data_IF_639666389022
#
_entry.id   IF_639666389022
#
_cell.length_a   1.000
_cell.length_b   1.000
_cell.length_c   1.000
_cell.angle_alpha   90.00
_cell.angle_beta   90.00
_cell.angle_gamma   90.00
#
_symmetry.space_group_name_H-M   'P 1'
#
loop_
_entity.id
_entity.type
_entity.pdbx_description
1 polymer ?
#
# COMPACT_ATOMS: atom_id res chain seq x y z
N UNK A 1 -26.68 18.77 -9.84
CA UNK A 1 -26.75 18.13 -8.74
C UNK A 1 -25.76 18.61 -6.86
N UNK A 2 -26.29 18.97 -6.45
CA UNK A 2 -25.19 18.62 -4.61
C UNK A 2 -24.72 17.26 -5.11
N UNK A 3 -23.42 17.70 -4.41
CA UNK A 3 -23.06 15.83 -4.22
C UNK A 3 -23.60 14.74 -3.28
N UNK A 4 -24.48 15.87 -1.98
CA UNK A 4 -25.12 14.83 -1.31
C UNK A 4 -26.23 13.96 -1.85
N UNK A 5 -27.16 14.91 -2.81
CA UNK A 5 -28.20 14.21 -3.54
C UNK A 5 -27.38 13.14 -4.45
N UNK A 6 -26.44 13.31 -5.01
CA UNK A 6 -26.30 12.61 -5.72
C UNK A 6 -25.32 11.20 -5.36
N UNK A 7 -25.29 11.14 -4.32
CA UNK A 7 -24.77 10.07 -3.57
C UNK A 7 -25.52 9.36 -2.58
N UNK A 8 -26.69 9.64 -2.54
CA UNK A 8 -27.82 9.44 -1.81
C UNK A 8 -28.96 8.74 -3.18
N UNK A 9 -28.76 9.33 -4.72
CA UNK A 9 -29.12 8.61 -5.60
C UNK A 9 -28.39 7.13 -5.56
N UNK A 10 -26.92 7.16 -6.12
CA UNK A 10 -25.88 6.44 -5.89
C UNK A 10 -26.10 4.96 -5.24
N UNK A 11 -26.38 5.38 -3.40
CA UNK A 11 -26.99 4.48 -2.56
C UNK A 11 -28.38 4.01 -2.73
N UNK A 12 -29.23 4.39 -3.09
CA UNK A 12 -30.41 3.76 -3.52
C UNK A 12 -30.57 2.88 -5.22
N UNK A 13 -29.66 3.28 -5.97
CA UNK A 13 -29.45 2.61 -7.01
C UNK A 13 -28.71 1.45 -7.00
N UNK A 14 -27.55 1.20 -5.86
CA UNK A 14 -26.94 0.29 -5.48
C UNK A 14 -27.10 -0.81 -4.41
N UNK A 15 -28.19 -0.29 -3.60
CA UNK A 15 -28.86 -0.86 -2.83
C UNK A 15 -28.98 -2.32 -2.96
N UNK A 16 -29.81 -2.06 -4.01
CA UNK A 16 -30.31 -3.79 -4.70
C UNK A 16 -29.55 -4.32 -5.52
N UNK A 17 -28.01 -3.57 -5.82
CA UNK A 17 -27.15 -4.47 -6.39
C UNK A 17 -25.91 -4.69 -5.66
N UNK A 18 -25.63 -6.11 -5.67
CA UNK A 18 -24.41 -6.68 -5.61
C UNK A 18 -23.68 -6.89 -4.59
N UNK A 19 -23.53 -5.57 -4.08
CA UNK A 19 -22.40 -5.24 -2.81
C UNK A 19 -23.24 -5.41 -1.37
N UNK A 20 -23.73 -6.93 -1.60
CA UNK A 20 -24.55 -7.13 -0.32
C UNK A 20 -23.36 -7.29 0.95
N UNK A 21 -23.70 -6.52 2.10
CA UNK A 21 -23.08 -6.36 3.20
C UNK A 21 -21.62 -5.32 3.38
N UNK A 22 -21.46 -4.82 2.01
CA UNK A 22 -20.45 -3.62 2.09
C UNK A 22 -21.20 -2.41 2.67
N UNK A 23 -20.40 -1.76 4.02
CA UNK A 23 -21.03 -0.34 4.68
C UNK A 23 -20.46 0.40 3.55
N UNK A 24 -20.97 1.95 3.43
CA UNK A 24 -20.70 3.01 3.15
C UNK A 24 -20.72 3.94 3.56
N UNK A 25 -20.47 5.26 3.51
CA UNK A 25 -19.80 6.42 4.63
C UNK A 25 -21.31 6.59 5.02
N UNK A 26 -21.72 7.31 6.06
CA UNK A 26 -23.22 7.42 6.78
C UNK A 26 -23.01 9.18 6.44
N UNK A 27 -22.93 9.67 5.10
CA UNK A 27 -22.91 10.86 4.46
C UNK A 27 -24.27 11.76 5.62
N UNK A 28 -25.00 11.07 5.30
CA UNK A 28 -26.01 11.86 6.30
C UNK A 28 -26.17 12.12 7.80
N UNK A 29 -25.85 10.91 8.11
CA UNK A 29 -25.61 10.93 9.56
C UNK A 29 -24.54 11.75 10.30
N UNK A 30 -23.46 11.69 9.25
CA UNK A 30 -22.19 12.07 9.79
C UNK A 30 -22.42 14.14 9.94
N UNK A 31 -22.99 14.44 8.79
CA UNK A 31 -23.65 15.81 8.87
C UNK A 31 -24.39 15.84 9.68
N UNK A 32 -25.61 15.21 10.54
CA UNK A 32 -26.37 15.28 11.65
C UNK A 32 -25.36 15.59 13.04
N UNK A 33 -24.31 14.78 12.83
CA UNK A 33 -23.58 14.60 14.10
C UNK A 33 -22.58 16.58 14.39
N UNK A 34 -22.19 16.38 13.20
CA UNK A 34 -21.55 18.03 12.84
C UNK A 34 -22.04 19.08 13.53
N UNK A 35 -23.58 18.84 12.52
CA UNK A 35 -24.80 20.17 13.38
C UNK A 35 -25.53 19.87 14.88
N UNK A 36 -25.02 18.77 15.65
CA UNK A 36 -24.81 19.17 16.76
C UNK A 36 -24.53 19.60 17.66
N UNK A 37 -22.94 20.37 17.33
CA UNK A 37 -22.34 20.98 18.24
C UNK A 37 -22.16 22.24 18.43
N UNK A 38 -22.57 22.14 19.60
CA UNK A 38 -23.09 23.70 20.37
C UNK A 38 -22.25 24.73 20.41
N UNK A 39 -21.17 24.22 20.76
CA UNK A 39 -19.73 25.34 21.11
C UNK A 39 -19.04 25.67 19.68
N UNK A 40 -19.39 25.18 18.48
CA UNK A 40 -18.90 25.82 17.14
C UNK A 40 -19.68 26.32 16.40
N UNK A 41 -20.63 26.58 16.65
CA UNK A 41 -21.95 26.91 15.82
C UNK A 41 -21.44 28.34 15.70
N UNK A 42 -21.47 29.37 14.44
CA UNK A 42 -21.42 30.56 14.21
C UNK A 42 -23.05 31.30 14.52
N UNK A 43 -22.36 32.26 15.46
CA UNK A 43 -23.36 33.22 16.12
C UNK A 43 -24.06 33.56 14.99
N UNK A 44 -24.90 33.51 14.07
CA UNK A 44 -25.85 33.80 13.17
C UNK A 44 -27.24 33.61 12.77
N UNK A 45 -28.01 33.23 13.94
CA UNK A 45 -29.67 32.61 14.59
C UNK A 45 -29.98 33.31 15.74
N UNK A 46 -29.92 34.78 15.90
CA UNK A 46 -30.95 35.64 17.05
C UNK A 46 -31.54 36.85 16.68
N UNK A 47 -32.49 37.21 16.71
CA UNK A 47 -33.27 38.48 16.51
C UNK A 47 -32.39 39.15 17.78
N UNK A 48 -32.57 40.75 16.46
CA UNK A 48 -31.80 41.82 17.09
C UNK A 48 -32.10 42.08 18.81
N UNK A 49 -31.84 42.24 19.73
CA UNK A 49 -31.96 43.07 21.04
C UNK A 49 -30.74 43.93 21.11
N UNK A 50 -31.19 44.95 20.98
CA UNK A 50 -30.19 46.19 21.47
C UNK A 50 -29.91 46.17 22.71
N UNK A 51 -28.42 46.65 23.42
CA UNK A 51 -28.30 47.22 24.35
C UNK A 51 -27.17 46.20 25.23
N UNK A 52 -25.85 46.76 25.02
CA UNK A 52 -25.07 46.52 26.35
C UNK A 52 -23.48 46.37 25.85
N UNK A 53 -23.15 46.50 24.65
CA UNK A 53 -21.23 46.34 24.72
C UNK A 53 -20.29 46.44 26.04
N UNK A 54 -19.62 45.45 26.28
CA UNK A 54 -18.80 45.14 27.01
C UNK A 54 -19.32 43.24 27.94
N UNK A 55 -19.49 42.55 27.01
CA UNK A 55 -18.64 41.07 28.42
C UNK A 55 -18.93 40.07 26.81
N UNK A 56 -19.16 39.89 26.07
CA UNK A 56 -19.87 38.55 25.32
C UNK A 56 -18.70 38.00 23.90
N UNK A 57 -17.45 38.83 23.91
CA UNK A 57 -16.85 38.17 23.04
C UNK A 57 -15.87 37.14 23.40
N UNK A 58 -16.09 36.23 23.67
CA UNK A 58 -14.91 35.64 24.67
C UNK A 58 -15.93 34.23 24.94
N UNK A 59 -16.15 33.22 23.67
CA UNK A 59 -16.24 32.44 23.40
C UNK A 59 -16.18 31.66 21.71
N UNK A 60 -14.72 31.33 21.27
CA UNK A 60 -14.53 30.76 20.41
C UNK A 60 -13.08 30.29 20.11
N UNK A 61 -12.12 30.73 21.19
CA UNK A 61 -10.58 30.78 20.87
C UNK A 61 -10.19 29.09 21.22
N UNK A 62 -10.46 28.36 20.42
CA UNK A 62 -10.03 26.58 20.77
C UNK A 62 -10.12 26.32 18.94
N UNK A 63 -9.16 26.36 18.64
CA UNK A 63 -8.40 25.39 17.39
C UNK A 63 -9.17 23.87 17.38
N UNK A 64 -9.62 23.52 18.72
CA UNK A 64 -9.97 21.93 18.00
C UNK A 64 -11.21 21.90 18.95
N UNK A 65 -12.51 21.13 19.08
CA UNK A 65 -13.42 20.77 19.61
C UNK A 65 -13.29 19.38 20.03
N UNK A 66 -12.33 18.59 21.24
CA UNK A 66 -12.18 17.63 21.48
C UNK A 66 -13.39 16.81 21.91
N UNK A 67 -14.74 16.78 22.36
CA UNK A 67 -15.62 15.85 21.98
C UNK A 67 -16.34 15.55 20.89
N UNK A 68 -16.31 16.39 19.99
CA UNK A 68 -16.29 16.49 18.47
C UNK A 68 -15.82 15.77 17.70
N UNK A 69 -14.04 16.21 17.79
CA UNK A 69 -12.91 15.60 17.63
C UNK A 69 -12.98 13.82 18.21
N UNK A 70 -13.49 13.49 19.48
CA UNK A 70 -13.33 12.21 19.34
C UNK A 70 -14.11 11.53 18.49
N UNK A 71 -15.85 11.51 18.70
CA UNK A 71 -16.90 11.31 18.40
C UNK A 71 -17.00 11.12 16.91
N UNK A 72 -16.88 12.31 16.11
CA UNK A 72 -16.68 12.01 14.88
C UNK A 72 -15.62 11.80 13.91
N UNK A 73 -14.06 11.38 14.73
CA UNK A 73 -13.13 10.87 14.08
C UNK A 73 -13.17 9.45 14.36
N UNK A 74 -13.66 8.72 15.95
CA UNK A 74 -13.81 7.39 15.72
C UNK A 74 -14.96 6.66 14.96
N UNK A 75 -15.83 7.31 14.67
CA UNK A 75 -16.71 6.93 13.96
C UNK A 75 -16.65 6.74 12.47
N UNK A 76 -15.94 7.43 11.69
CA UNK A 76 -15.52 8.26 10.46
C UNK A 76 -14.50 7.10 10.46
N UNK A 77 -13.44 6.68 11.57
CA UNK A 77 -12.47 5.55 11.09
C UNK A 77 -13.13 4.53 11.21
N UNK A 78 -14.22 3.74 12.01
CA UNK A 78 -14.80 3.00 12.18
C UNK A 78 -15.56 2.48 10.26
N UNK A 79 -16.49 3.65 10.09
CA UNK A 79 -16.79 3.46 8.53
C UNK A 79 -15.29 3.28 7.32
N UNK A 80 -14.22 4.24 7.58
CA UNK A 80 -13.17 3.68 6.59
C UNK A 80 -12.59 2.55 6.31
N UNK A 81 -12.45 1.89 8.09
CA UNK A 81 -11.94 0.31 8.42
C UNK A 81 -12.75 -0.47 7.51
N UNK A 82 -13.92 -0.42 7.72
CA UNK A 82 -15.09 -1.39 7.65
C UNK A 82 -15.39 -1.28 5.80
N UNK A 83 -15.19 -0.09 5.13
CA UNK A 83 -14.91 0.11 3.68
C UNK A 83 -13.68 -0.20 2.84
N UNK A 84 -12.38 -0.28 3.30
CA UNK A 84 -11.55 -0.66 3.11
C UNK A 84 -11.55 -2.36 3.27
N UNK A 85 -11.93 -2.80 4.24
CA UNK A 85 -12.05 -4.33 4.38
C UNK A 85 -12.92 -5.39 3.28
N UNK A 86 -14.27 -4.59 3.14
CA UNK A 86 -14.75 -4.78 2.73
C UNK A 86 -14.70 -5.18 1.08
N UNK A 87 -14.01 -3.39 0.67
CA UNK A 87 -13.22 -3.11 -0.58
C UNK A 87 -12.08 -4.89 -0.91
N UNK A 88 -11.15 -4.36 -0.27
CA UNK A 88 -10.43 -5.48 -0.38
C UNK A 88 -10.47 -7.19 -0.63
N UNK A 89 -11.68 -7.27 0.71
CA UNK A 89 -11.90 -8.82 0.44
C UNK A 89 -12.89 -8.91 -0.80
N UNK A 90 -13.68 -8.22 -1.64
CA UNK A 90 -14.27 -8.29 -2.56
C UNK A 90 -13.57 -8.00 -4.01
N UNK A 91 -12.21 -7.42 -4.19
CA UNK A 91 -11.49 -7.79 -5.26
C UNK A 91 -10.43 -8.45 -5.08
N UNK A 92 -10.41 -9.65 -4.23
CA UNK A 92 -9.52 -10.51 -4.12
C UNK A 92 -10.79 -11.76 -4.53
N UNK A 93 -11.67 -11.76 -3.71
CA UNK A 93 -13.00 -12.44 -4.51
C UNK A 93 -12.74 -12.32 -6.44
N UNK A 94 -13.34 -11.27 -6.50
CA UNK A 94 -13.06 -10.93 -8.12
C UNK A 94 -11.98 -11.59 -9.36
N UNK A 95 -11.23 -11.22 -8.50
CA UNK A 95 -10.17 -11.66 -9.16
C UNK A 95 -9.52 -13.03 -8.90
N UNK A 96 -10.50 -14.19 -8.11
CA UNK A 96 -9.92 -15.33 -8.49
C UNK A 96 -10.19 -16.03 -9.67
N UNK A 97 -9.58 -17.01 -10.37
CA UNK A 97 -10.23 -17.42 -11.62
C UNK A 97 -11.30 -17.58 -12.33
N UNK A 98 -12.27 -18.19 -10.98
CA UNK A 98 -13.81 -18.36 -11.65
C UNK A 98 -14.72 -17.61 -11.50
N UNK A 99 -14.59 -16.39 -10.66
CA UNK A 99 -15.43 -15.03 -10.66
C UNK A 99 -15.06 -13.89 -11.08
N UNK A 100 -14.50 -13.56 -12.48
CA UNK A 100 -14.10 -12.34 -13.00
C UNK A 100 -15.00 -12.25 -13.82
N UNK A 101 -15.56 -10.96 -13.33
CA UNK A 101 -16.63 -10.20 -14.01
C UNK A 101 -16.78 -8.72 -14.73
N UNK A 102 -16.64 -8.06 -15.35
CA UNK A 102 -16.47 -6.30 -15.89
C UNK A 102 -17.28 -5.80 -15.23
N UNK A 103 -18.54 -6.42 -14.83
CA UNK A 103 -19.58 -5.51 -14.31
C UNK A 103 -19.22 -5.07 -12.78
N UNK A 104 -18.94 -6.44 -12.39
CA UNK A 104 -18.41 -6.30 -10.99
C UNK A 104 -17.02 -5.60 -10.76
N UNK A 105 -16.35 -5.40 -11.55
CA UNK A 105 -15.61 -4.29 -11.47
C UNK A 105 -15.39 -2.87 -12.09
N UNK A 106 -16.21 -2.40 -12.36
CA UNK A 106 -17.15 -1.26 -12.76
C UNK A 106 -17.32 -1.02 -11.37
N UNK A 107 -18.41 -1.29 -10.44
CA UNK A 107 -19.31 -1.61 -9.49
C UNK A 107 -18.48 -1.20 -8.26
N UNK A 108 -17.20 -1.81 -8.24
CA UNK A 108 -16.60 -1.79 -6.62
C UNK A 108 -15.58 -0.57 -7.41
N UNK A 109 -15.32 -0.56 -8.35
CA UNK A 109 -14.39 1.03 -8.76
C UNK A 109 -15.60 2.44 -8.22
N UNK A 110 -16.71 2.14 -8.86
CA UNK A 110 -17.92 3.16 -8.52
C UNK A 110 -17.58 3.58 -7.15
N UNK A 111 -17.97 2.22 -6.15
CA UNK A 111 -18.41 2.24 -4.98
C UNK A 111 -16.50 2.50 -4.50
N UNK A 112 -15.88 2.49 -4.63
CA UNK A 112 -14.46 2.88 -3.91
C UNK A 112 -14.69 5.09 -4.41
N UNK A 113 -14.76 5.51 -5.45
CA UNK A 113 -14.79 6.30 -5.64
C UNK A 113 -16.08 7.30 -5.33
N UNK A 114 -17.37 6.96 -5.41
CA UNK A 114 -18.32 7.01 -4.38
C UNK A 114 -17.68 7.17 -3.07
N UNK A 115 -17.25 6.35 -2.31
CA UNK A 115 -17.00 6.02 -0.23
C UNK A 115 -15.78 7.50 -0.45
N UNK A 116 -14.70 7.45 -1.24
CA UNK A 116 -13.54 8.08 -0.73
C UNK A 116 -13.51 9.81 -1.08
N UNK A 117 -14.48 10.11 -2.52
CA UNK A 117 -15.09 11.74 -2.49
C UNK A 117 -15.93 11.52 -1.07
N UNK A 118 -16.80 11.13 -0.55
CA UNK A 118 -17.86 11.60 0.24
C UNK A 118 -17.24 11.84 1.85
N UNK A 119 -15.67 10.81 1.85
CA UNK A 119 -14.56 10.91 2.90
C UNK A 119 -14.37 12.09 2.70
N UNK A 120 -13.64 12.49 1.89
CA UNK A 120 -13.24 14.16 1.60
C UNK A 120 -13.91 15.16 1.53
N UNK A 121 -15.20 14.64 1.30
CA UNK A 121 -16.16 16.06 1.41
C UNK A 121 -16.47 16.32 3.20
N UNK A 122 -16.95 15.08 3.78
CA UNK A 122 -17.15 15.40 4.89
C UNK A 122 -16.14 16.09 6.12
N UNK A 123 -14.91 15.55 5.76
CA UNK A 123 -14.01 16.11 6.51
C UNK A 123 -13.19 17.55 6.22
N UNK A 124 -13.48 18.30 4.95
CA UNK A 124 -13.38 19.19 4.55
C UNK A 124 -15.24 20.25 4.87
N UNK A 125 -15.94 19.22 5.24
CA UNK A 125 -16.82 20.20 6.23
C UNK A 125 -16.88 20.13 7.49
N UNK A 126 -16.11 19.09 7.92
CA UNK A 126 -15.67 19.50 9.08
C UNK A 126 -14.32 20.58 9.83
N UNK A 127 -13.82 20.52 8.77
CA UNK A 127 -13.04 21.75 9.19
C UNK A 127 -13.43 23.09 8.84
N UNK A 128 -14.25 23.53 7.71
CA UNK A 128 -15.40 24.19 7.27
C UNK A 128 -16.06 24.78 8.92
N UNK A 129 -16.49 23.73 9.31
CA UNK A 129 -17.43 24.10 10.72
C UNK A 129 -17.01 24.22 11.84
N UNK A 130 -15.28 23.54 11.70
CA UNK A 130 -14.71 24.10 13.54
C UNK A 130 -13.55 24.54 13.06
N UNK A 131 -13.77 25.68 11.83
CA UNK A 131 -12.66 26.01 11.41
C UNK A 131 -10.85 26.00 12.12
N UNK A 132 -11.02 24.98 11.77
CA UNK A 132 -9.80 23.85 12.31
C UNK A 132 -9.25 23.37 10.68
N UNK A 133 -7.88 22.31 11.17
CA UNK A 133 -7.23 21.52 10.40
C UNK A 133 -7.37 20.18 10.54
N UNK A 134 -8.14 19.82 11.82
CA UNK A 134 -8.30 18.59 12.43
C UNK A 134 -9.04 17.68 11.19
N UNK A 135 -9.83 18.12 10.40
CA UNK A 135 -10.07 16.79 9.55
C UNK A 135 -9.09 16.51 8.33
N UNK A 136 -8.27 17.60 8.00
CA UNK A 136 -7.01 17.33 7.09
C UNK A 136 -5.84 16.72 7.59
N UNK A 137 -5.49 16.80 8.91
CA UNK A 137 -4.75 15.80 9.85
C UNK A 137 -5.41 14.68 10.02
N UNK A 138 -6.81 14.63 10.46
CA UNK A 138 -7.38 13.06 10.46
C UNK A 138 -6.86 12.35 9.09
N UNK A 139 -7.60 13.16 7.60
CA UNK A 139 -7.23 12.40 6.65
C UNK A 139 -5.31 12.18 6.16
N UNK A 140 -4.17 12.81 6.55
CA UNK A 140 -2.52 12.67 6.94
C UNK A 140 -2.90 11.21 7.59
N UNK A 141 -3.73 10.93 8.97
CA UNK A 141 -3.86 9.77 9.92
C UNK A 141 -4.01 8.38 9.05
N UNK A 142 -4.98 8.64 8.48
CA UNK A 142 -5.84 7.35 7.58
C UNK A 142 -4.72 7.13 6.70
N UNK A 143 -4.21 7.59 5.82
CA UNK A 143 -3.14 7.42 5.17
C UNK A 143 -2.27 6.70 5.87
N UNK A 144 -1.72 7.42 6.49
CA UNK A 144 -0.54 6.57 7.48
C UNK A 144 -1.00 5.04 8.07
N UNK A 145 -2.07 4.93 8.32
CA UNK A 145 -2.84 3.57 8.91
C UNK A 145 -3.32 2.70 7.51
N UNK A 146 -3.00 3.05 6.57
CA UNK A 146 -3.06 2.31 5.42
C UNK A 146 -4.68 2.06 4.96
N UNK A 147 -5.62 3.30 5.74
CA UNK A 147 -7.25 3.00 5.83
C UNK A 147 -7.69 4.20 4.42
N UNK A 148 -6.61 4.56 3.80
CA UNK A 148 -7.50 5.69 2.61
C UNK A 148 -6.96 4.10 1.89
N UNK A 149 -9.03 4.28 1.37
CA UNK A 149 -9.01 3.19 0.32
C UNK A 149 -8.30 3.49 -1.09
N UNK A 150 -7.92 4.93 -1.67
CA UNK A 150 -7.63 5.39 -2.81
C UNK A 150 -6.15 4.69 -2.84
N UNK A 151 -5.06 4.47 -1.86
CA UNK A 151 -4.02 4.00 -1.77
C UNK A 151 -4.03 2.26 -1.42
N UNK A 152 -5.48 2.08 -1.54
CA UNK A 152 -5.15 0.71 -1.76
C UNK A 152 -4.07 -0.05 -2.53
N UNK A 153 -3.33 -0.99 -2.48
CA UNK A 153 -2.99 -2.20 -3.54
C UNK A 153 -3.98 -2.74 -4.43
N UNK A 154 -5.00 -2.97 -3.75
CA UNK A 154 -6.60 -3.81 -4.84
C UNK A 154 -6.98 -2.82 -5.26
N UNK A 155 -6.94 -1.30 -5.44
CA UNK A 155 -7.25 -0.85 -6.48
C UNK A 155 -6.25 -0.48 -7.67
N UNK A 156 -5.16 -0.56 -7.65
CA UNK A 156 -4.07 -0.65 -8.73
C UNK A 156 -4.62 -2.50 -9.29
N UNK A 157 -4.77 -3.27 -8.77
CA UNK A 157 -4.52 -4.69 -9.58
C UNK A 157 -6.34 -4.41 -9.98
N UNK A 158 -7.53 -3.66 -9.42
CA UNK A 158 -8.79 -3.32 -10.14
C UNK A 158 -8.55 -2.40 -11.45
N UNK A 159 -8.08 -1.96 -10.93
CA UNK A 159 -7.59 -0.89 -12.87
C UNK A 159 -6.91 -1.28 -13.52
N UNK A 160 -6.03 -2.31 -13.00
CA UNK A 160 -5.59 -3.09 -14.26
C UNK A 160 -6.63 -4.28 -15.14
N UNK A 161 -7.17 -5.10 -13.80
CA UNK A 161 -7.57 -6.08 -14.63
C UNK A 161 -9.15 -5.16 -15.25
N UNK A 162 -9.41 -3.99 -15.40
CA UNK A 162 -10.82 -3.45 -15.67
C UNK A 162 -9.65 -2.95 -17.14
N UNK A 163 -8.48 -2.78 -17.61
CA UNK A 163 -7.67 -2.36 -18.65
C UNK A 163 -7.41 -3.92 -19.28
N UNK A 164 -7.28 -5.06 -18.70
CA UNK A 164 -7.41 -6.18 -18.97
C UNK A 164 -8.67 -6.89 -20.03
N UNK A 165 -9.57 -6.37 -19.01
CA UNK A 165 -11.09 -7.07 -19.61
C UNK A 165 -11.62 -5.67 -20.62
N UNK A 166 -11.50 -6.44 -22.03
CA UNK A 166 -12.19 -5.74 -23.01
C UNK A 166 -13.52 -6.59 -23.20
N UNK A 167 -14.55 -5.71 -22.56
CA UNK A 167 -15.86 -5.90 -23.38
C UNK A 167 -16.06 -5.62 -24.45
N UNK A 168 -16.60 -5.87 -25.62
CA UNK A 168 -16.84 -4.81 -27.17
C UNK A 168 -17.87 -3.84 -26.78
N UNK A 169 -17.88 -2.73 -26.54
CA UNK A 169 -18.49 -1.45 -26.31
C UNK A 169 -19.31 -1.30 -27.07
N UNK A 170 -20.56 -1.78 -26.67
CA UNK A 170 -22.45 -1.67 -26.77
C UNK A 170 -22.20 -0.05 -26.57
N UNK A 171 -22.96 0.37 -27.55
CA UNK A 171 -23.78 1.74 -27.66
C UNK A 171 -24.57 2.52 -26.61
N UNK A 172 -24.66 1.64 -25.55
CA UNK A 172 -25.86 2.22 -23.97
C UNK A 172 -24.45 2.66 -23.15
N UNK A 173 -24.95 3.74 -22.99
CA UNK A 173 -24.22 4.67 -21.62
C UNK A 173 -23.74 4.24 -20.39
N UNK A 174 -23.25 2.87 -20.37
CA UNK A 174 -22.55 2.19 -19.21
C UNK A 174 -21.16 3.14 -18.58
N UNK A 175 -20.83 2.94 -17.37
CA UNK A 175 -19.66 3.41 -16.75
C UNK A 175 -18.28 3.49 -17.48
N UNK A 176 -17.81 4.52 -17.65
CA UNK A 176 -16.82 4.28 -18.62
C UNK A 176 -15.67 4.05 -17.82
N UNK A 177 -14.62 3.65 -18.38
CA UNK A 177 -13.82 2.87 -17.45
C UNK A 177 -12.79 4.28 -17.39
N UNK A 178 -12.58 4.66 -15.24
CA UNK A 178 -12.17 5.70 -15.05
C UNK A 178 -10.65 5.74 -14.56
N UNK A 179 -9.92 4.69 -15.19
CA UNK A 179 -8.93 3.83 -15.78
C UNK A 179 -7.89 4.19 -17.02
N UNK A 180 -6.67 5.23 -16.80
CA UNK A 180 -5.87 5.33 -18.08
C UNK A 180 -4.20 5.14 -17.62
N UNK A 181 -3.35 4.22 -18.56
CA UNK A 181 -1.95 3.70 -18.22
C UNK A 181 -1.41 4.82 -19.56
N UNK A 182 -0.47 5.53 -18.83
CA UNK A 182 0.44 5.92 -19.73
C UNK A 182 1.90 5.23 -19.37
N UNK A 183 2.27 4.15 -20.04
CA UNK A 183 3.50 3.43 -19.94
C UNK A 183 4.66 4.07 -20.53
N UNK A 184 4.67 5.00 -21.89
CA UNK A 184 5.37 5.73 -22.64
C UNK A 184 6.05 6.61 -22.43
N UNK A 185 5.72 7.55 -21.37
CA UNK A 185 6.55 8.48 -20.38
C UNK A 185 7.63 8.01 -19.69
N UNK A 186 8.59 9.29 -19.50
CA UNK A 186 9.68 8.74 -18.55
C UNK A 186 9.13 8.71 -17.25
N UNK A 187 7.79 8.63 -17.27
CA UNK A 187 7.27 8.40 -15.49
C UNK A 187 6.12 7.31 -16.07
N UNK A 188 6.42 6.06 -15.67
CA UNK A 188 5.08 5.25 -16.19
C UNK A 188 3.96 5.20 -14.81
N UNK A 189 3.27 5.51 -15.32
CA UNK A 189 1.84 6.24 -13.90
C UNK A 189 0.14 5.50 -14.80
N UNK A 190 -0.45 4.89 -13.78
CA UNK A 190 -1.38 4.81 -13.66
C UNK A 190 -2.34 5.99 -13.21
N UNK A 191 -3.79 6.55 -13.94
CA UNK A 191 -4.10 7.63 -13.90
C UNK A 191 -5.36 6.79 -13.50
N UNK A 192 -6.76 7.57 -12.35
CA UNK A 192 -7.37 7.46 -11.96
C UNK A 192 -8.58 8.54 -11.71
N UNK A 193 -9.57 9.19 -12.47
CA UNK A 193 -10.13 10.00 -12.76
C UNK A 193 -11.53 9.90 -11.59
N UNK A 194 -12.16 10.80 -10.73
CA UNK A 194 -12.79 10.72 -9.84
C UNK A 194 -13.93 11.57 -10.57
N UNK A 195 -15.14 11.12 -9.88
CA UNK A 195 -16.04 12.23 -10.08
C UNK A 195 -16.40 13.42 -9.89
N UNK A 196 -15.66 14.24 -9.20
CA UNK A 196 -15.51 15.90 -8.81
C UNK A 196 -14.26 15.96 -10.07
N UNK A 197 -13.97 15.53 -10.71
CA UNK A 197 -13.10 15.51 -11.83
C UNK A 197 -11.18 15.83 -11.25
N UNK A 198 -11.35 15.38 -10.36
CA UNK A 198 -9.86 15.17 -9.38
C UNK A 198 -9.27 13.83 -9.77
N UNK A 199 -8.11 14.27 -10.54
CA UNK A 199 -6.95 13.03 -11.38
C UNK A 199 -6.24 12.16 -10.22
N UNK A 200 -6.07 11.45 -10.21
CA UNK A 200 -4.99 10.73 -9.13
C UNK A 200 -4.00 9.84 -10.04
N UNK A 201 -2.65 10.29 -9.93
CA UNK A 201 -1.25 9.58 -10.47
C UNK A 201 -1.06 8.28 -9.64
N UNK A 202 -0.90 7.56 -9.94
CA UNK A 202 0.44 6.21 -9.34
C UNK A 202 1.01 5.80 -10.07
N UNK A 203 2.22 6.42 -9.90
CA UNK A 203 3.40 5.66 -10.43
C UNK A 203 4.00 4.27 -10.32
N UNK A 204 4.10 3.78 -11.13
CA UNK A 204 4.51 2.59 -11.86
C UNK A 204 6.19 2.07 -11.54
N UNK A 205 6.95 2.99 -10.59
CA UNK A 205 8.25 2.38 -10.92
C UNK A 205 8.66 2.13 -9.59
N UNK A 206 9.52 0.78 -9.56
CA UNK A 206 9.73 0.45 -8.32
C UNK A 206 10.56 1.52 -7.38
N UNK A 207 10.19 1.52 -6.21
CA UNK A 207 11.24 2.54 -5.42
C UNK A 207 12.56 1.93 -4.98
N UNK A 208 13.19 0.83 -5.37
CA UNK A 208 14.33 0.24 -5.08
C UNK A 208 15.44 0.88 -6.08
N UNK A 209 14.66 0.09 -7.39
CA UNK A 209 15.60 0.44 -8.42
C UNK A 209 15.82 1.33 -9.56
N UNK A 210 14.01 2.49 -9.34
CA UNK A 210 13.97 3.16 -9.71
C UNK A 210 13.72 3.27 -11.23
N UNK A 211 13.21 1.62 -11.58
CA UNK A 211 12.55 1.47 -13.23
C UNK A 211 11.03 1.15 -13.02
N UNK A 212 10.84 1.30 -14.22
CA UNK A 212 9.00 0.64 -14.63
C UNK A 212 9.59 -1.29 -13.42
N UNK A 213 8.43 -0.95 -12.86
CA UNK A 213 8.22 -2.16 -11.82
C UNK A 213 8.10 -3.59 -12.53
N UNK A 214 9.08 -4.49 -12.39
CA UNK A 214 8.95 -5.92 -12.85
C UNK A 214 8.31 -7.39 -11.48
N UNK A 215 7.77 -7.78 -12.23
CA UNK A 215 7.12 -8.34 -11.24
C UNK A 215 6.41 -8.12 -9.78
N UNK A 216 5.54 -6.96 -10.21
CA UNK A 216 5.20 -6.26 -9.02
C UNK A 216 4.86 -6.76 -7.74
N UNK A 217 4.93 -5.82 -6.99
CA UNK A 217 4.83 -6.01 -5.16
C UNK A 217 4.05 -4.88 -4.77
N UNK A 218 3.16 -4.37 -3.99
CA UNK A 218 2.52 -3.85 -3.34
C UNK A 218 2.24 -3.94 -1.76
N UNK A 219 2.86 -3.04 -1.15
CA UNK A 219 2.67 -2.66 0.06
C UNK A 219 1.17 -2.24 0.78
N UNK A 220 1.26 -2.10 2.02
CA UNK A 220 -0.21 -1.68 2.01
C UNK A 220 -0.37 0.15 2.41
N UNK A 221 0.54 0.38 2.16
CA UNK A 221 0.98 1.99 1.56
C UNK A 221 1.04 2.46 0.63
N UNK A 222 0.85 1.52 -0.57
CA UNK A 222 0.79 1.49 -1.87
C UNK A 222 2.33 1.81 -2.81
N UNK A 223 3.11 1.84 -2.04
CA UNK A 223 4.57 1.74 -2.98
C UNK A 223 4.79 0.32 -3.77
N UNK A 224 5.41 0.26 -4.29
CA UNK A 224 5.67 -0.52 -5.68
C UNK A 224 6.93 -1.00 -5.39
N UNK A 225 7.32 -2.47 -5.77
CA UNK A 225 8.66 -3.03 -5.80
C UNK A 225 8.81 -4.04 -6.82
N UNK A 226 9.77 -4.37 -7.55
CA UNK A 226 9.93 -5.54 -8.31
C UNK A 226 9.99 -6.70 -7.58
N UNK A 227 9.54 -8.20 -7.87
CA UNK A 227 10.18 -8.92 -6.92
C UNK A 227 11.99 -9.50 -6.62
N UNK A 228 12.64 -8.98 -7.24
CA UNK A 228 14.10 -9.82 -7.40
C UNK A 228 14.39 -8.37 -6.00
N UNK A 229 13.65 -6.96 -5.70
CA UNK A 229 14.47 -6.08 -5.13
C UNK A 229 13.55 -6.24 -3.81
N UNK A 230 12.15 -6.66 -3.43
CA UNK A 230 11.60 -6.83 -2.39
C UNK A 230 11.63 -7.97 -1.31
N UNK A 231 12.43 -9.30 -2.38
CA UNK A 231 13.22 -10.23 -2.04
C UNK A 231 14.29 -9.92 -1.21
N UNK A 232 15.32 -9.45 -1.75
CA UNK A 232 16.38 -8.54 -1.20
C UNK A 232 16.38 -7.85 -0.36
N UNK A 233 15.41 -7.43 0.05
CA UNK A 233 15.00 -6.57 1.25
C UNK A 233 14.00 -7.27 2.54
N UNK A 234 13.91 -8.48 2.23
CA UNK A 234 13.24 -9.29 2.37
C UNK A 234 13.70 -9.89 3.78
N UNK A 235 15.33 -10.10 3.60
CA UNK A 235 15.93 -10.35 4.60
C UNK A 235 16.07 -9.24 6.04
N UNK A 236 15.47 -8.46 5.74
CA UNK A 236 15.01 -7.06 6.98
C UNK A 236 13.36 -7.31 7.38
N UNK A 237 12.87 -8.85 7.46
CA UNK A 237 11.32 -8.29 7.77
C UNK A 237 10.01 -8.06 7.44
N UNK A 238 10.43 -6.60 6.25
CA UNK A 238 9.46 -5.43 6.15
C UNK A 238 8.24 -6.13 5.13
N UNK A 239 8.57 -7.10 4.18
CA UNK A 239 7.39 -7.82 3.03
C UNK A 239 6.42 -8.75 3.13
N UNK A 240 6.11 -9.15 4.84
CA UNK A 240 5.75 -10.12 5.23
C UNK A 240 4.05 -9.67 5.17
N UNK A 241 3.38 -8.58 4.74
CA UNK A 241 2.09 -8.34 4.44
C UNK A 241 1.68 -7.63 2.55
N UNK A 242 3.02 -8.09 2.03
CA UNK A 242 3.28 -7.45 0.52
C UNK A 242 2.26 -8.18 -0.39
N UNK A 243 1.03 -7.59 -1.07
CA UNK A 243 0.91 -7.97 -2.26
C UNK A 243 1.20 -8.51 -3.65
N UNK A 244 1.39 -9.65 -4.35
CA UNK A 244 1.82 -9.84 -5.27
C UNK A 244 0.38 -9.00 -6.79
N UNK A 245 0.94 -8.35 -7.56
CA UNK A 245 0.30 -7.32 -8.10
C UNK A 245 -0.15 -8.41 -9.83
N UNK A 246 -0.94 -9.24 -9.57
CA UNK A 246 -0.97 -10.24 -11.05
C UNK A 246 -1.62 -9.40 -12.13
N UNK A 247 -2.66 -8.76 -12.07
CA UNK A 247 -3.39 -7.87 -12.90
C UNK A 247 -2.28 -6.98 -13.79
N UNK A 248 -1.85 -6.04 -12.70
CA UNK A 248 -0.69 -5.32 -13.17
C UNK A 248 0.12 -6.05 -13.84
N UNK A 249 1.06 -7.02 -13.63
CA UNK A 249 2.13 -7.09 -14.32
C UNK A 249 1.62 -8.30 -15.45
N UNK A 250 0.38 -8.52 -15.80
CA UNK A 250 -0.29 -8.87 -16.89
C UNK A 250 -0.31 -7.64 -18.46
N UNK A 251 -0.51 -6.33 -17.44
CA UNK A 251 -1.43 -5.13 -18.32
C UNK A 251 0.28 -4.88 -18.49
N UNK A 252 1.04 -4.92 -17.79
CA UNK A 252 2.83 -3.99 -18.01
C UNK A 252 3.32 -5.54 -19.29
N UNK A 253 3.51 -7.01 -18.97
CA UNK A 253 4.28 -7.61 -20.32
C UNK A 253 3.28 -7.59 -21.70
N UNK A 254 1.82 -7.02 -21.41
CA UNK A 254 1.24 -7.08 -22.69
C UNK A 254 1.54 -5.64 -23.45
N UNK A 255 2.20 -4.80 -22.84
CA UNK A 255 1.84 -3.42 -23.27
C UNK A 255 3.47 -3.03 -23.18
N UNK A 256 4.29 -3.36 -22.64
CA UNK A 256 5.90 -2.91 -22.54
C UNK A 256 6.73 -4.65 -23.04
N UNK A 257 6.01 -5.23 -24.62
CA UNK A 257 7.03 -6.13 -24.34
C UNK A 257 8.80 -6.23 -24.20
N UNK A 258 8.91 -4.99 -25.24
CA UNK A 258 10.12 -5.43 -25.40
C UNK A 258 11.17 -4.83 -24.14
N UNK A 259 10.45 -4.08 -23.37
CA UNK A 259 11.44 -3.93 -21.70
C UNK A 259 11.12 -5.13 -21.31
N UNK A 260 9.77 -6.19 -21.38
CA UNK A 260 9.99 -6.71 -20.54
C UNK A 260 10.76 -8.27 -20.26
N UNK A 261 10.86 -8.34 -21.80
CA UNK A 261 11.91 -9.77 -22.60
C UNK A 261 13.30 -9.16 -22.12
N UNK A 262 13.56 -7.81 -22.23
CA UNK A 262 15.31 -7.61 -22.21
C UNK A 262 15.27 -7.87 -20.88
N UNK A 263 14.62 -7.11 -20.11
CA UNK A 263 14.72 -7.27 -18.36
C UNK A 263 14.44 -8.65 -17.50
N UNK A 264 13.66 -9.44 -18.41
CA UNK A 264 13.47 -10.90 -17.92
C UNK A 264 15.14 -11.80 -18.52
N UNK A 265 15.42 -11.08 -19.58
CA UNK A 265 17.22 -11.94 -19.81
C UNK A 265 18.24 -11.25 -19.01
N UNK A 266 18.21 -9.90 -18.39
CA UNK A 266 18.96 -9.05 -17.55
C UNK A 266 19.04 -9.69 -15.87
N UNK A 267 17.98 -9.84 -15.46
CA UNK A 267 17.68 -10.84 -14.17
C UNK A 267 18.01 -12.04 -14.02
N UNK A 268 17.81 -12.90 -15.65
CA UNK A 268 18.39 -14.41 -15.22
C UNK A 268 20.20 -14.41 -15.56
N UNK A 269 20.52 -13.61 -16.21
CA UNK A 269 21.61 -13.38 -16.58
C UNK A 269 22.40 -13.06 -14.79
N UNK A 270 22.17 -12.36 -14.03
CA UNK A 270 22.19 -11.90 -13.01
C UNK A 270 22.35 -12.95 -12.07
N UNK A 271 21.10 -13.60 -12.09
CA UNK A 271 20.96 -14.85 -11.32
C UNK A 271 21.92 -15.91 -11.57
N UNK A 272 22.47 -16.26 -12.94
CA UNK A 272 23.35 -17.03 -13.42
C UNK A 272 24.90 -16.25 -12.64
N UNK A 273 25.25 -15.14 -12.58
CA UNK A 273 26.59 -14.41 -12.35
C UNK A 273 26.47 -15.10 -10.46
N UNK A 274 25.21 -14.21 -9.69
CA UNK A 274 25.27 -14.97 -8.64
C UNK A 274 25.54 -16.32 -8.08
N UNK A 275 24.60 -16.89 -8.95
CA UNK A 275 24.75 -18.66 -8.30
C UNK A 275 26.47 -19.05 -8.88
N UNK A 276 26.63 -18.65 -9.86
CA UNK A 276 28.65 -18.94 -9.90
C UNK A 276 29.24 -17.98 -8.91
N UNK A 277 29.38 -17.10 -8.86
CA UNK A 277 29.43 -16.40 -7.37
C UNK A 277 29.42 -17.50 -6.64
N UNK A 278 28.45 -17.93 -6.04
CA UNK A 278 28.03 -18.71 -4.78
C UNK A 278 29.17 -19.83 -5.14
N UNK A 279 29.13 -20.36 -6.07
CA UNK A 279 30.08 -21.58 -6.06
C UNK A 279 31.08 -22.04 -6.39
N UNK A 280 31.37 -20.26 -6.80
CA UNK A 280 33.20 -20.09 -6.21
C UNK A 280 32.96 -19.87 -5.22
N UNK A 281 32.57 -18.94 -4.54
CA UNK A 281 32.83 -19.06 -3.18
C UNK A 281 32.91 -20.44 -1.75
N UNK A 282 31.88 -21.39 -2.55
CA UNK A 282 31.49 -22.54 -1.72
C UNK A 282 32.78 -23.73 -2.24
N UNK A 283 33.41 -23.29 -3.20
CA UNK A 283 34.60 -23.69 -3.98
C UNK A 283 35.88 -23.29 -2.98
N UNK A 284 35.49 -22.13 -2.70
CA UNK A 284 36.84 -21.34 -2.19
C UNK A 284 36.71 -21.55 -0.78
N UNK A 285 35.36 -21.57 -0.12
CA UNK A 285 35.70 -22.13 1.11
C UNK A 285 35.54 -23.29 1.37
N UNK A 286 35.34 -24.15 0.77
CA UNK A 286 35.60 -25.87 0.93
C UNK A 286 36.99 -25.69 0.41
N UNK A 287 37.64 -25.53 0.05
CA UNK A 287 39.18 -25.65 -0.47
C UNK A 287 39.87 -24.66 0.87
N UNK A 288 39.60 -23.89 1.24
CA UNK A 288 40.46 -22.92 2.33
C UNK A 288 39.98 -23.90 3.63
N UNK A 289 38.89 -24.43 3.96
CA UNK A 289 38.61 -25.46 5.11
C UNK A 289 39.09 -26.65 4.94
N UNK A 290 39.31 -27.23 3.92
CA UNK A 290 40.19 -28.53 3.27
C UNK A 290 41.15 -28.27 3.79
N UNK A 291 42.34 -26.61 3.69
CA UNK A 291 43.33 -26.22 3.58
C UNK A 291 43.69 -26.20 4.99
N UNK A 292 42.44 -25.55 5.55
CA UNK A 292 43.06 -25.13 7.19
C UNK A 292 42.91 -26.10 7.86
N UNK A 293 41.94 -27.54 7.48
CA UNK A 293 41.78 -28.83 7.98
C UNK A 293 43.12 -29.97 7.52
N UNK A 294 43.41 -29.80 6.73
CA UNK A 294 45.30 -30.15 6.63
C UNK A 294 46.24 -29.71 6.88
N UNK A 295 46.38 -28.18 6.84
CA UNK A 295 46.92 -27.43 8.12
C UNK A 295 46.98 -27.61 9.52
N UNK A 296 45.42 -28.13 10.21
CA UNK A 296 45.41 -28.55 11.47
C UNK A 296 45.57 -29.88 11.69
N UNK A 297 45.87 -30.91 10.75
CA UNK A 297 46.19 -32.29 10.79
C UNK A 297 48.01 -32.05 10.65
N UNK A 298 48.10 -31.85 9.42
CA UNK A 298 49.75 -31.68 9.99
C UNK A 298 50.45 -30.84 11.08
N UNK A 299 49.65 -30.19 11.74
CA UNK A 299 50.20 -29.49 12.93
C UNK A 299 49.65 -30.93 13.98
N UNK A 300 48.67 -31.50 14.16
CA UNK A 300 48.07 -32.19 15.52
C UNK A 300 49.17 -33.93 14.88
N UNK A 301 49.41 -33.60 14.25
CA UNK A 301 51.37 -34.64 13.99
C UNK A 301 51.92 -34.38 14.59
N UNK A 302 51.93 -33.41 15.53
CA UNK A 302 53.22 -33.25 16.80
C UNK A 302 52.07 -33.10 17.94
N UNK A 303 51.45 -33.61 18.68
CA UNK A 303 50.84 -33.96 19.72
C UNK A 303 49.78 -33.69 20.00
N UNK A 304 48.90 -34.92 20.69
CA UNK A 304 47.34 -34.71 21.72
C UNK A 304 46.68 -34.11 21.39
N UNK A 305 45.36 -34.83 21.09
CA UNK A 305 43.93 -34.41 21.14
C UNK A 305 42.75 -33.74 20.10
N UNK A 306 42.12 -34.61 19.35
CA UNK A 306 41.35 -34.32 19.00
C UNK A 306 39.84 -34.16 19.93
N UNK A 307 39.11 -32.83 18.91
CA UNK A 307 37.92 -32.57 20.03
C UNK A 307 37.17 -32.56 19.41
N UNK A 308 36.02 -33.94 19.34
CA UNK A 308 34.90 -33.88 18.60
C UNK A 308 34.08 -32.82 18.55
N UNK A 309 33.00 -32.42 17.58
CA UNK A 309 32.31 -31.41 17.39
C UNK A 309 32.26 -30.46 16.20
N UNK A 310 32.40 -31.08 15.11
CA UNK A 310 31.92 -30.13 13.93
C UNK A 310 30.34 -30.83 13.36
N UNK A 311 29.15 -30.23 13.81
CA UNK A 311 28.29 -30.21 13.63
C UNK A 311 27.45 -29.65 12.09
N UNK A 312 27.26 -30.38 11.23
CA UNK A 312 26.86 -30.14 9.75
C UNK A 312 25.97 -28.53 10.19
N UNK A 313 26.56 -28.04 9.46
CA UNK A 313 25.55 -26.41 9.31
C UNK A 313 25.21 -26.44 7.69
N UNK A 314 23.94 -27.66 7.26
CA UNK A 314 22.96 -27.65 6.18
C UNK A 314 22.38 -26.37 5.78
N UNK A 315 23.10 -25.94 5.23
CA UNK A 315 22.72 -24.58 4.57
C UNK A 315 21.88 -24.56 3.78
N UNK A 316 20.27 -24.07 4.07
CA UNK A 316 18.92 -24.68 3.29
C UNK A 316 18.86 -23.85 1.25
N UNK A 317 18.92 -24.63 0.72
CA UNK A 317 18.46 -24.01 -0.98
C UNK A 317 17.11 -23.12 -0.75
N UNK A 318 16.92 -22.22 -1.11
CA UNK A 318 15.97 -21.69 -1.50
C UNK A 318 15.64 -22.10 -2.65
N UNK A 319 14.70 -23.43 -2.66
CA UNK A 319 14.11 -23.69 -4.18
C UNK A 319 13.54 -22.91 -5.44
N UNK A 320 13.37 -22.75 -6.47
CA UNK A 320 13.05 -21.91 -7.32
C UNK A 320 11.27 -22.10 -7.41
N UNK A 321 10.84 -23.01 -7.15
CA UNK A 321 9.48 -23.56 -6.87
C UNK A 321 8.67 -23.81 -5.72
N UNK A 322 7.87 -23.32 -5.09
CA UNK A 322 6.84 -23.70 -4.17
C UNK A 322 7.28 -24.08 -2.81
N UNK A 323 7.43 -22.98 -1.53
CA UNK A 323 7.06 -23.21 -0.20
C UNK A 323 6.95 -22.20 0.28
N UNK A 324 5.90 -21.21 0.21
CA UNK A 324 6.57 -20.11 1.44
C UNK A 324 6.20 -20.78 2.88
N UNK A 325 6.76 -19.89 3.86
CA UNK A 325 7.16 -20.25 5.00
C UNK A 325 6.24 -20.16 5.52
N UNK A 326 6.20 -21.07 6.64
CA UNK A 326 4.95 -21.65 7.74
C UNK A 326 5.62 -20.43 9.05
N UNK A 327 4.80 -20.28 9.76
CA UNK A 327 4.82 -19.17 10.95
C UNK A 327 5.98 -19.73 11.83
N UNK A 328 6.67 -21.20 11.54
CA UNK A 328 7.33 -22.00 12.32
C UNK A 328 8.74 -21.85 12.10
N UNK A 329 8.85 -21.76 11.10
CA UNK A 329 10.57 -21.60 10.48
C UNK A 329 11.02 -20.30 10.39
N UNK A 330 10.55 -19.47 11.25
CA UNK A 330 10.84 -18.07 11.16
C UNK A 330 11.06 -17.68 12.74
N UNK A 331 10.53 -18.38 13.72
CA UNK A 331 11.27 -17.88 14.71
C UNK A 331 12.91 -18.84 14.98
N UNK A 332 12.90 -20.16 14.67
CA UNK A 332 14.11 -20.67 14.42
C UNK A 332 15.48 -20.17 13.81
N UNK A 333 14.88 -19.24 12.91
CA UNK A 333 16.45 -18.71 12.32
C UNK A 333 17.05 -17.74 12.89
N UNK A 334 15.92 -16.73 14.39
CA UNK A 334 16.07 -16.04 14.59
C UNK A 334 17.21 -15.78 15.67
N UNK A 335 17.18 -16.99 16.04
CA UNK A 335 17.90 -17.88 17.44
C UNK A 335 19.19 -17.94 16.81
N UNK A 336 19.82 -18.52 15.69
CA UNK A 336 21.00 -19.03 14.90
C UNK A 336 21.65 -17.72 14.33
N UNK A 337 21.01 -16.69 14.42
CA UNK A 337 21.77 -15.75 13.78
C UNK A 337 22.63 -14.37 15.04
N UNK A 338 22.50 -14.99 15.88
CA UNK A 338 23.20 -13.73 16.54
C UNK A 338 24.56 -13.26 17.14
N UNK A 339 25.51 -14.15 15.70
CA UNK A 339 26.69 -13.37 16.10
C UNK A 339 27.14 -13.25 14.62
N UNK A 340 26.87 -12.70 13.52
CA UNK A 340 28.03 -12.23 12.41
C UNK A 340 27.76 -10.89 11.50
N UNK A 341 27.31 -10.45 12.13
CA UNK A 341 27.13 -8.54 11.28
C UNK A 341 28.47 -7.90 11.01
N UNK A 342 28.67 -7.73 9.61
CA UNK A 342 29.61 -6.67 9.25
C UNK A 342 29.68 -6.68 7.97
N UNK A 343 28.72 -7.19 7.05
CA UNK A 343 28.98 -7.45 5.34
C UNK A 343 27.47 -6.32 4.49
N UNK A 344 27.04 -5.55 5.68
CA UNK A 344 26.04 -5.17 4.74
C UNK A 344 25.76 -3.21 4.91
N UNK A 345 26.32 -2.86 5.53
CA UNK A 345 26.32 -1.42 6.65
C UNK A 345 26.56 0.11 5.27
N UNK A 346 26.58 -0.04 4.30
CA UNK A 346 26.85 0.95 3.28
C UNK A 346 25.35 0.82 2.63
N UNK A 347 24.58 0.26 1.65
CA UNK A 347 23.43 0.78 1.46
C UNK A 347 22.12 1.04 1.81
N UNK A 348 22.32 0.36 3.05
CA UNK A 348 20.81 0.92 4.43
C UNK A 348 20.97 1.93 4.92
N UNK A 349 22.20 2.05 5.02
CA UNK A 349 22.93 4.11 5.48
C UNK A 349 22.78 5.24 4.70
N UNK A 350 22.63 4.75 3.46
CA UNK A 350 22.33 5.62 2.39
C UNK A 350 20.73 5.87 2.34
N UNK A 351 20.16 5.18 2.14
CA UNK A 351 18.01 4.56 2.20
C UNK A 351 18.10 5.33 3.75
N UNK A 352 19.06 5.18 5.07
CA UNK A 352 17.85 6.06 6.18
C UNK A 352 18.52 7.33 6.47
N UNK A 353 19.72 7.95 5.53
CA UNK A 353 20.41 9.14 5.63
C UNK A 353 19.59 9.99 4.41
N UNK A 354 18.83 9.51 3.30
CA UNK A 354 17.74 10.13 2.38
C UNK A 354 16.59 10.00 2.94
N UNK A 355 16.00 9.08 3.52
CA UNK A 355 14.70 9.57 4.43
C UNK A 355 14.62 10.31 5.73
N UNK A 356 15.90 10.64 6.11
CA UNK A 356 16.57 11.59 7.18
C UNK A 356 16.76 12.98 6.58
N UNK A 357 17.29 13.35 5.45
CA UNK A 357 17.11 14.80 5.03
C UNK A 357 15.87 15.06 4.33
N UNK A 358 15.06 14.03 4.21
CA UNK A 358 13.45 14.40 3.49
C UNK A 358 12.68 14.69 4.33
N UNK A 359 12.80 14.65 5.90
CA UNK A 359 12.02 15.30 6.86
C UNK A 359 12.49 16.55 7.04
N UNK A 360 13.60 17.10 6.96
CA UNK A 360 14.47 18.62 7.30
C UNK A 360 14.47 19.50 6.74
N UNK A 361 14.32 19.38 5.27
CA UNK A 361 13.94 20.39 3.98
C UNK A 361 12.42 20.82 4.12
N UNK A 362 11.79 20.73 5.28
CA UNK A 362 10.31 21.36 5.11
C UNK A 362 9.83 22.20 6.19
N UNK A 363 10.41 23.13 6.28
CA UNK A 363 10.40 24.33 6.81
C UNK A 363 9.88 25.61 6.08
#
# INVERSE_FOLDING_TARGET
MKFGERFSAYLETNQERFVENCRHVEYKRLKKVLKSCRRCRPINDSPSVDGDEAAFSQFCQFESCQSCDQKFFSELMKEATDIAGCFSSRVRQLLHPQHKTAQECLMLTEYVMMNAVAMRKILKKYDKIHSSANGSRFKSKMSSEHMEILQSPWLLELGAFCKNFNEPRGETGGPHNPFSFDLTSSEPTLTLILPDNVKLEYNLTCAVCLELVFHPYALGCGHLFCKSCACSAASVGVYTKAVHMTELDAVLKKECKDYWKERLVAERADIVKQSKVYDVLLQVFSGAFLRKVLENVSEAGRGRGVPQGIGELEMRRCSPEEEWMTESTAEQLSEELGHSGNYRRRGIRDAEEGWRSSRSNGS
#
